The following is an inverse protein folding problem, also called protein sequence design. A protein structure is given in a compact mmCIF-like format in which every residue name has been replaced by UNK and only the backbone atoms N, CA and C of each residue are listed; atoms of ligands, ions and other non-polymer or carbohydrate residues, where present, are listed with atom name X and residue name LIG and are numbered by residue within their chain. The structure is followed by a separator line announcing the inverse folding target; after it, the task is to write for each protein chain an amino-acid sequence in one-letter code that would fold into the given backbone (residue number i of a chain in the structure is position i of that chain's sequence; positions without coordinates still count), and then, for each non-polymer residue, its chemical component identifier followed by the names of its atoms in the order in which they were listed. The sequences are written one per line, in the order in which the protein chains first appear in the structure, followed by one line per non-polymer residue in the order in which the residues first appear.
data_IF_785834860210
#
_entry.id   IF_785834860210
#
_cell.length_a   1.000
_cell.length_b   1.000
_cell.length_c   1.000
_cell.angle_alpha   90.00
_cell.angle_beta   90.00
_cell.angle_gamma   90.00
#
_symmetry.space_group_name_H-M   'P 1'
#
loop_
_entity.id
_entity.type
_entity.pdbx_description
1 polymer ?
#
# COMPACT_ATOMS: atom_id res chain seq x y z
N UNK A 1 -29.28 -4.45 46.75
CA UNK A 1 -29.00 -3.40 45.28
C UNK A 1 -27.24 -2.53 46.42
N UNK A 2 -26.33 -3.45 45.60
CA UNK A 2 -25.00 -2.65 46.01
C UNK A 2 -24.61 -1.91 45.01
N UNK A 3 -24.47 -0.49 45.03
CA UNK A 3 -23.90 0.41 44.75
C UNK A 3 -22.47 0.05 44.32
N UNK A 4 -22.15 -0.60 43.27
CA UNK A 4 -20.74 -0.76 42.93
C UNK A 4 -20.51 0.93 42.81
N UNK A 5 -19.57 1.58 43.76
CA UNK A 5 -18.96 2.69 43.41
C UNK A 5 -17.81 2.53 42.11
N UNK A 6 -18.15 3.10 41.25
CA UNK A 6 -17.08 3.48 40.13
C UNK A 6 -16.50 4.56 40.78
N UNK A 7 -15.34 3.60 40.96
CA UNK A 7 -14.11 4.45 41.31
C UNK A 7 -13.47 4.97 40.11
N UNK A 8 -13.94 6.03 40.04
CA UNK A 8 -13.55 7.11 39.09
C UNK A 8 -12.25 8.11 39.36
N UNK A 9 -11.10 6.99 39.97
CA UNK A 9 -10.14 7.99 40.20
C UNK A 9 -8.81 7.25 39.72
N UNK A 10 -9.29 7.43 38.64
CA UNK A 10 -7.37 6.99 37.93
C UNK A 10 -6.89 8.40 37.40
N UNK A 11 -7.07 9.44 37.54
CA UNK A 11 -7.11 10.32 36.72
C UNK A 11 -5.11 10.89 37.32
N UNK A 12 -4.82 9.72 37.81
CA UNK A 12 -3.21 10.29 38.06
C UNK A 12 -2.69 9.40 38.49
N UNK A 13 -2.45 8.26 37.79
CA UNK A 13 -1.34 7.31 37.47
C UNK A 13 -0.15 7.60 37.13
N UNK A 14 1.36 7.65 38.02
CA UNK A 14 2.57 8.44 37.75
C UNK A 14 2.80 8.31 36.45
N UNK A 15 2.64 7.27 35.96
CA UNK A 15 3.12 6.84 34.09
C UNK A 15 2.37 8.00 32.94
N UNK A 16 1.09 8.41 33.33
CA UNK A 16 -0.09 9.27 32.86
C UNK A 16 0.84 10.72 32.76
N UNK A 17 1.11 10.74 33.63
CA UNK A 17 1.56 12.40 34.14
C UNK A 17 3.05 12.60 33.12
N UNK A 18 3.66 11.30 33.57
CA UNK A 18 5.14 11.19 32.86
C UNK A 18 5.13 11.12 31.52
N UNK A 19 3.89 10.64 30.83
CA UNK A 19 3.92 10.66 29.46
C UNK A 19 3.28 11.96 28.93
N UNK A 20 2.47 12.37 29.42
CA UNK A 20 2.11 14.17 29.33
C UNK A 20 2.72 15.14 29.36
N UNK A 21 4.19 14.52 30.55
CA UNK A 21 5.43 15.98 30.65
C UNK A 21 6.27 15.76 29.37
N UNK A 22 6.29 14.37 29.14
CA UNK A 22 7.23 14.32 27.57
C UNK A 22 6.91 14.84 26.53
N UNK A 23 5.05 14.85 26.29
CA UNK A 23 4.80 15.55 25.12
C UNK A 23 4.52 16.66 25.30
N UNK A 24 4.51 16.88 26.58
CA UNK A 24 4.42 18.89 26.61
C UNK A 24 5.66 19.64 26.32
N UNK A 25 7.03 19.10 26.91
CA UNK A 25 8.26 18.79 26.54
C UNK A 25 8.53 18.64 24.89
N UNK A 26 7.68 18.10 24.43
CA UNK A 26 8.10 18.28 22.60
C UNK A 26 7.30 19.55 22.01
N UNK A 27 6.11 19.76 22.41
CA UNK A 27 5.41 20.93 22.25
C UNK A 27 6.12 22.15 22.47
N UNK A 28 6.80 22.21 23.61
CA UNK A 28 7.77 23.58 24.15
C UNK A 28 8.30 23.68 22.96
N UNK A 29 9.09 22.90 22.24
CA UNK A 29 10.66 23.20 20.93
C UNK A 29 9.73 23.43 20.28
N UNK A 30 8.10 22.65 19.60
CA UNK A 30 7.94 23.13 18.50
C UNK A 30 7.11 24.55 18.58
N UNK A 31 6.82 24.81 19.46
CA UNK A 31 5.66 26.30 19.80
C UNK A 31 7.45 27.38 19.59
N UNK A 32 8.90 27.09 20.13
CA UNK A 32 9.76 27.71 20.00
C UNK A 32 10.49 28.20 18.53
N UNK A 33 10.10 26.78 17.85
CA UNK A 33 10.20 27.07 16.72
C UNK A 33 9.66 27.82 16.00
N UNK A 34 8.08 27.83 15.79
CA UNK A 34 6.80 28.26 15.31
C UNK A 34 7.40 29.51 15.46
N UNK A 35 7.28 30.05 16.71
CA UNK A 35 7.97 31.54 17.40
C UNK A 35 8.68 32.11 16.34
N UNK A 36 10.22 31.01 16.42
CA UNK A 36 11.51 31.62 15.66
C UNK A 36 11.14 31.90 13.88
N UNK A 37 9.94 31.01 13.49
CA UNK A 37 10.26 30.90 12.17
C UNK A 37 8.98 32.14 11.96
N UNK A 38 7.87 32.77 12.78
CA UNK A 38 6.93 34.09 12.32
C UNK A 38 8.21 35.22 12.58
N UNK A 39 9.05 35.10 13.65
CA UNK A 39 9.62 36.30 13.69
C UNK A 39 10.74 36.37 12.63
N UNK A 40 11.42 35.64 12.27
CA UNK A 40 12.13 35.56 9.97
C UNK A 40 11.28 36.15 9.28
N UNK A 41 9.82 35.72 9.43
CA UNK A 41 8.78 36.10 8.01
C UNK A 41 8.52 37.30 8.21
N UNK A 42 8.59 38.04 9.74
CA UNK A 42 8.51 39.51 9.81
C UNK A 42 9.57 39.91 9.54
N UNK A 43 10.99 39.93 9.89
CA UNK A 43 12.20 40.38 9.50
C UNK A 43 12.57 40.59 8.08
N UNK A 44 11.73 39.60 7.42
CA UNK A 44 12.31 39.37 5.77
C UNK A 44 11.41 40.30 4.96
N UNK A 45 10.86 40.41 5.59
CA UNK A 45 9.30 41.69 5.25
C UNK A 45 9.32 43.36 5.34
N UNK A 46 10.57 43.74 6.01
CA UNK A 46 10.89 44.93 6.56
C UNK A 46 11.02 45.84 4.71
N UNK A 47 10.22 47.19 4.85
CA UNK A 47 9.00 47.59 5.85
C UNK A 47 7.40 46.62 5.11
N UNK A 48 7.13 46.01 6.19
CA UNK A 48 6.24 45.25 6.62
C UNK A 48 4.55 46.22 6.51
N UNK A 49 3.80 45.91 5.66
CA UNK A 49 2.37 46.69 5.57
C UNK A 49 1.89 46.44 6.78
N UNK A 50 1.17 47.01 7.27
CA UNK A 50 0.31 46.83 8.11
C UNK A 50 -0.39 45.15 8.28
N UNK A 51 -1.22 45.19 6.63
CA UNK A 51 -1.85 43.98 6.68
C UNK A 51 -1.00 43.11 6.28
N UNK A 52 0.18 43.04 5.68
CA UNK A 52 1.10 41.38 6.31
C UNK A 52 1.34 41.39 7.47
N UNK A 53 1.38 42.30 8.27
CA UNK A 53 1.81 41.81 10.25
C UNK A 53 0.40 41.34 10.09
N UNK A 54 -0.61 41.18 9.79
CA UNK A 54 -1.83 40.91 10.68
C UNK A 54 -1.89 39.55 10.11
N UNK A 55 -1.70 39.26 8.91
CA UNK A 55 -1.56 37.98 8.05
C UNK A 55 -0.72 37.20 8.52
N UNK A 56 0.52 37.47 9.13
CA UNK A 56 1.16 36.56 9.66
C UNK A 56 0.86 36.64 10.89
N UNK A 57 0.72 37.31 11.81
CA UNK A 57 0.10 36.52 13.26
C UNK A 57 -0.84 35.86 13.32
N UNK A 58 -1.77 36.10 12.33
CA UNK A 58 -3.17 35.02 12.35
C UNK A 58 -2.53 33.61 12.13
N UNK A 59 -1.67 33.48 11.13
CA UNK A 59 -1.04 32.61 10.48
C UNK A 59 -0.27 31.66 12.12
N UNK A 60 0.61 32.56 12.82
CA UNK A 60 1.46 32.17 13.69
C UNK A 60 -0.20 31.43 14.61
N UNK A 61 -0.75 32.02 14.97
CA UNK A 61 -2.05 31.80 16.02
C UNK A 61 -2.46 30.25 15.64
N UNK A 62 -2.79 30.25 14.49
CA UNK A 62 -3.31 28.80 13.98
C UNK A 62 -2.33 27.99 14.25
N UNK A 63 -0.92 28.23 13.63
CA UNK A 63 -0.01 27.12 14.08
C UNK A 63 0.29 26.76 15.20
N UNK A 64 0.03 27.62 16.18
CA UNK A 64 0.12 27.54 17.79
C UNK A 64 -0.73 26.27 17.81
N UNK A 65 -2.55 26.76 17.92
CA UNK A 65 -3.38 26.26 17.83
C UNK A 65 -3.16 24.23 17.45
N UNK A 66 -3.08 24.58 16.15
CA UNK A 66 -2.71 23.15 15.84
C UNK A 66 -1.64 22.32 16.15
N UNK A 67 -0.53 23.04 17.19
CA UNK A 67 0.37 22.31 17.86
C UNK A 67 -0.06 21.69 18.96
N UNK A 68 -1.04 22.57 19.57
CA UNK A 68 -1.82 22.20 20.74
C UNK A 68 -2.50 20.97 20.67
N UNK A 69 -3.88 21.43 19.55
CA UNK A 69 -4.46 20.33 19.33
C UNK A 69 -3.43 18.79 19.35
N UNK A 70 -2.49 18.43 18.20
CA UNK A 70 -1.30 17.46 17.84
C UNK A 70 -1.12 17.16 19.06
N UNK A 71 -0.95 17.79 19.93
CA UNK A 71 0.27 17.37 21.05
C UNK A 71 -1.05 16.89 22.22
N UNK A 72 -2.47 17.20 22.57
CA UNK A 72 -3.31 16.42 22.95
C UNK A 72 -3.96 15.43 22.51
N UNK A 73 -3.97 15.23 20.80
CA UNK A 73 -4.21 13.67 20.60
C UNK A 73 -3.12 12.87 20.59
N UNK A 74 -1.96 13.45 20.85
CA UNK A 74 -0.48 12.13 21.12
C UNK A 74 -0.57 11.90 22.41
N UNK A 75 -1.01 13.27 23.48
CA UNK A 75 -0.98 12.45 25.00
C UNK A 75 -2.18 11.68 24.93
N UNK A 76 -3.17 11.26 24.47
CA UNK A 76 -4.68 10.91 24.31
C UNK A 76 -4.31 9.27 23.73
N UNK A 77 -3.46 9.26 22.46
CA UNK A 77 -3.15 8.17 21.68
C UNK A 77 -2.50 7.41 22.40
N UNK A 78 -0.91 7.62 23.38
CA UNK A 78 -0.20 7.41 24.29
C UNK A 78 -0.47 6.64 24.73
N UNK A 79 -1.70 7.38 26.00
CA UNK A 79 -2.28 6.54 27.29
C UNK A 79 -3.39 5.57 26.79
N UNK A 80 -3.96 5.47 25.61
CA UNK A 80 -4.62 4.60 25.11
C UNK A 80 -4.11 3.24 24.67
N UNK A 81 -2.60 2.99 24.24
CA UNK A 81 -1.71 2.39 23.56
C UNK A 81 -1.30 1.73 24.93
N UNK A 82 -0.57 2.49 26.23
CA UNK A 82 -0.44 2.19 27.68
C UNK A 82 -1.39 1.60 28.24
N UNK A 83 -2.46 1.90 27.93
CA UNK A 83 -3.78 1.35 29.04
C UNK A 83 -4.00 -0.21 28.20
N UNK A 84 -3.67 -0.55 26.87
CA UNK A 84 -4.08 -1.56 26.47
C UNK A 84 -2.63 -2.89 26.27
N UNK A 85 -1.99 -2.33 26.84
CA UNK A 85 -0.45 -2.86 26.67
C UNK A 85 -0.35 -3.40 28.35
N UNK A 86 -1.28 -2.72 29.34
CA UNK A 86 -1.18 -2.96 30.65
C UNK A 86 -2.38 -4.01 30.75
N UNK A 87 -3.71 -3.33 30.21
CA UNK A 87 -4.71 -4.33 30.09
C UNK A 87 -4.51 -5.61 29.58
N UNK A 88 -3.59 -6.10 28.49
CA UNK A 88 -2.99 -6.97 27.96
C UNK A 88 -2.47 -8.00 28.65
N UNK A 89 -1.31 -7.24 29.55
CA UNK A 89 -0.74 -7.79 30.45
C UNK A 89 -1.34 -7.91 31.65
N UNK A 90 -2.25 -7.58 32.16
CA UNK A 90 -3.06 -7.87 33.12
C UNK A 90 -4.15 -9.56 32.83
N UNK A 91 -4.56 -9.06 31.76
CA UNK A 91 -5.54 -10.18 31.45
C UNK A 91 -4.44 -11.32 30.91
N UNK A 92 -3.24 -11.15 30.48
CA UNK A 92 -2.41 -12.66 29.99
C UNK A 92 -2.23 -13.12 31.05
N UNK A 93 -1.87 -12.19 32.22
CA UNK A 93 -1.52 -12.67 34.20
C UNK A 93 -2.42 -13.30 34.62
N UNK A 94 -3.85 -12.86 34.20
CA UNK A 94 -4.77 -13.20 34.90
C UNK A 94 -5.16 -14.90 34.48
N UNK A 95 -4.66 -14.90 32.72
CA UNK A 95 -5.25 -16.20 32.43
C UNK A 95 -4.31 -17.07 32.88
N UNK A 96 -2.69 -16.86 33.17
CA UNK A 96 -1.83 -18.05 33.67
C UNK A 96 -2.12 -17.92 35.08
N UNK A 97 -2.83 -17.10 35.77
CA UNK A 97 -3.31 -17.42 37.21
C UNK A 97 -4.72 -18.19 37.92
N UNK A 98 -5.44 -18.34 36.71
CA UNK A 98 -6.67 -19.56 36.71
C UNK A 98 -5.61 -20.51 37.34
N UNK A 99 -5.90 -21.03 38.30
CA UNK A 99 -4.98 -22.34 38.63
C UNK A 99 -5.12 -23.49 38.15
N UNK A 100 -4.28 -23.75 37.36
CA UNK A 100 -3.83 -24.62 36.25
C UNK A 100 -3.69 -25.71 36.94
N UNK A 101 -4.81 -26.53 36.82
CA UNK A 101 -4.92 -28.07 37.73
C UNK A 101 -3.22 -28.46 37.92
N UNK A 102 -2.66 -28.82 39.09
CA UNK A 102 -1.26 -29.29 38.77
C UNK A 102 -0.21 -30.09 37.66
N UNK A 103 -1.35 -30.81 37.49
CA UNK A 103 -1.48 -32.08 36.61
C UNK A 103 -1.03 -31.99 35.27
N UNK A 104 -1.84 -30.43 34.86
CA UNK A 104 -1.58 -30.16 33.71
C UNK A 104 -0.15 -29.39 33.19
N UNK A 105 0.28 -28.62 34.45
CA UNK A 105 1.39 -28.14 34.50
C UNK A 105 2.65 -28.82 33.96
N UNK A 106 2.31 -30.40 35.58
CA UNK A 106 3.78 -31.00 34.84
C UNK A 106 3.27 -31.78 33.65
N UNK A 107 2.71 -32.08 32.82
CA UNK A 107 2.51 -32.92 31.68
C UNK A 107 3.35 -31.70 30.12
N UNK A 108 2.68 -30.39 30.66
CA UNK A 108 3.09 -29.77 29.39
C UNK A 108 4.85 -29.40 29.58
N UNK A 109 5.09 -29.01 30.78
CA UNK A 109 6.36 -29.32 31.26
C UNK A 109 7.63 -30.30 30.75
N UNK A 110 7.59 -31.29 31.01
CA UNK A 110 7.49 -32.67 30.09
C UNK A 110 7.20 -32.63 28.68
N UNK A 111 6.38 -32.46 28.55
CA UNK A 111 6.41 -32.29 26.73
C UNK A 111 7.55 -30.89 26.57
N UNK A 112 7.52 -30.08 27.19
CA UNK A 112 8.78 -28.61 26.59
C UNK A 112 10.06 -29.70 26.56
N UNK A 113 10.09 -30.14 27.90
CA UNK A 113 11.67 -30.76 28.32
C UNK A 113 11.68 -31.86 26.97
N UNK A 114 10.81 -32.63 27.01
CA UNK A 114 10.80 -33.66 25.91
C UNK A 114 11.52 -32.74 24.28
N UNK A 115 10.89 -32.07 24.46
CA UNK A 115 11.15 -31.43 23.03
C UNK A 115 12.76 -30.78 22.67
N UNK A 116 12.93 -30.21 23.92
CA UNK A 116 14.39 -29.74 24.45
C UNK A 116 15.68 -31.17 24.04
N UNK A 117 14.81 -31.67 24.54
CA UNK A 117 15.77 -32.70 24.87
C UNK A 117 16.32 -33.55 23.25
N UNK A 118 14.62 -33.70 22.51
CA UNK A 118 14.77 -34.49 20.84
C UNK A 118 15.68 -33.08 20.07
N UNK A 119 15.78 -31.84 20.07
CA UNK A 119 16.71 -30.88 19.68
C UNK A 119 17.94 -31.04 20.00
N UNK A 120 18.42 -31.09 21.48
CA UNK A 120 19.60 -31.37 21.81
C UNK A 120 20.43 -32.64 21.29
N UNK A 121 19.91 -33.44 21.37
CA UNK A 121 19.76 -35.01 20.90
C UNK A 121 19.75 -35.77 19.67
N UNK A 122 19.42 -34.19 18.29
CA UNK A 122 19.87 -34.39 17.69
C UNK A 122 20.91 -34.69 16.96
N UNK A 123 21.39 -35.33 16.39
CA UNK A 123 22.94 -35.46 16.03
C UNK A 123 22.90 -34.15 14.85
N UNK A 124 24.19 -33.59 15.06
CA UNK A 124 24.16 -32.45 13.99
C UNK A 124 24.05 -33.37 12.39
N UNK A 125 22.90 -33.03 11.65
CA UNK A 125 23.52 -34.31 10.57
C UNK A 125 24.16 -33.33 9.77
N UNK A 126 25.36 -33.93 9.79
CA UNK A 126 26.88 -33.88 9.30
C UNK A 126 26.45 -33.28 8.13
N UNK A 127 26.49 -32.72 7.21
CA UNK A 127 26.90 -31.71 5.86
C UNK A 127 26.58 -32.59 4.92
N UNK A 128 24.87 -32.77 4.89
CA UNK A 128 24.79 -33.17 3.77
C UNK A 128 25.06 -32.90 2.55
N UNK A 129 26.46 -32.95 2.17
CA UNK A 129 26.56 -32.94 0.65
C UNK A 129 26.04 -32.53 -0.53
N UNK A 130 25.19 -31.33 -0.66
CA UNK A 130 24.39 -31.28 -1.39
C UNK A 130 24.92 -31.78 -3.13
N UNK A 131 24.67 -32.91 -3.18
CA UNK A 131 25.35 -34.11 -4.41
C UNK A 131 24.20 -33.18 -5.49
N UNK A 132 25.17 -32.35 -6.47
CA UNK A 132 24.65 -31.46 -7.64
C UNK A 132 23.66 -32.67 -8.20
N UNK A 133 22.77 -31.92 -8.26
CA UNK A 133 21.70 -32.94 -8.83
C UNK A 133 21.32 -32.12 -10.22
N UNK A 134 22.22 -32.70 -11.40
CA UNK A 134 22.36 -32.67 -12.83
C UNK A 134 20.81 -33.29 -13.32
N UNK A 135 20.14 -31.85 -13.66
CA UNK A 135 19.34 -32.13 -14.00
C UNK A 135 19.18 -32.76 -15.38
N UNK A 136 19.23 -33.78 -15.68
CA UNK A 136 18.69 -34.73 -16.79
C UNK A 136 17.62 -35.46 -16.89
N UNK A 137 16.68 -35.24 -17.42
CA UNK A 137 15.66 -36.02 -18.47
C UNK A 137 14.58 -36.59 -17.18
N UNK A 138 13.72 -35.96 -17.42
CA UNK A 138 12.03 -36.38 -16.96
C UNK A 138 11.58 -36.74 -18.58
N UNK A 139 11.48 -38.15 -18.67
CA UNK A 139 10.65 -38.88 -19.78
C UNK A 139 9.17 -38.70 -19.26
N UNK A 140 7.97 -38.21 -19.92
CA UNK A 140 6.65 -37.82 -19.56
C UNK A 140 6.47 -39.43 -19.71
N UNK A 141 6.14 -40.10 -18.47
CA UNK A 141 5.25 -41.53 -17.74
C UNK A 141 3.40 -40.46 -18.42
N UNK A 142 2.88 -41.22 -19.35
CA UNK A 142 1.61 -41.44 -19.73
C UNK A 142 0.84 -42.25 -18.70
N UNK A 143 0.42 -42.02 -17.77
CA UNK A 143 -0.41 -42.71 -16.83
C UNK A 143 -2.42 -42.72 -17.07
N UNK A 144 -2.44 -43.70 -17.92
CA UNK A 144 -3.33 -43.88 -18.67
C UNK A 144 -4.25 -44.41 -17.20
N UNK A 145 -5.80 -43.53 -17.01
CA UNK A 145 -6.84 -43.76 -16.36
C UNK A 145 -7.65 -44.61 -16.81
N UNK A 146 -7.96 -45.87 -16.14
CA UNK A 146 -9.12 -46.59 -16.56
C UNK A 146 -10.79 -45.66 -16.14
N UNK A 147 -11.38 -45.91 -17.60
CA UNK A 147 -12.78 -45.70 -17.45
C UNK A 147 -13.30 -47.10 -16.31
N UNK A 148 -13.92 -46.30 -15.26
CA UNK A 148 -15.38 -47.51 -14.73
C UNK A 148 -16.89 -46.83 -14.90
N UNK A 149 -17.82 -47.79 -15.20
CA UNK A 149 -18.88 -47.32 -15.51
C UNK A 149 -19.81 -47.74 -14.57
N UNK A 150 -21.11 -46.94 -14.37
CA UNK A 150 -22.23 -47.58 -13.97
C UNK A 150 -22.52 -48.12 -12.54
N UNK A 151 -23.55 -48.04 -12.06
CA UNK A 151 -25.30 -47.75 -12.28
C UNK A 151 -25.86 -46.77 -11.88
N UNK A 152 -27.20 -46.77 -12.53
CA UNK A 152 -28.43 -46.51 -12.15
C UNK A 152 -28.89 -46.14 -11.03
N UNK A 153 -29.45 -45.17 -10.49
CA UNK A 153 -30.66 -45.41 -9.28
C UNK A 153 -31.95 -44.42 -9.48
N UNK A 154 -32.86 -45.35 -9.29
CA UNK A 154 -34.00 -45.66 -9.64
C UNK A 154 -35.28 -44.51 -8.72
N UNK A 155 -35.73 -43.89 -10.12
CA UNK A 155 -37.55 -43.38 -9.90
C UNK A 155 -38.19 -44.18 -8.64
N UNK A 156 -38.64 -43.31 -7.78
CA UNK A 156 -40.23 -43.34 -6.96
C UNK A 156 -40.87 -42.60 -6.71
N UNK A 157 -42.07 -42.34 -6.99
CA UNK A 157 -42.85 -41.89 -6.86
C UNK A 157 -43.33 -42.16 -5.62
N UNK A 158 -44.30 -41.71 -4.66
CA UNK A 158 -45.16 -41.25 -3.89
C UNK A 158 -45.24 -40.36 -3.21
N UNK A 159 -46.64 -39.59 -3.11
CA UNK A 159 -47.48 -39.75 -2.54
C UNK A 159 -47.37 -38.53 -1.12
N UNK A 160 -47.98 -37.06 -1.29
CA UNK A 160 -49.14 -36.98 -0.42
C UNK A 160 -49.98 -37.68 1.03
N UNK A 161 -49.09 -37.09 1.80
CA UNK A 161 -49.92 -36.91 3.56
C UNK A 161 -49.50 -35.33 4.16
N UNK A 162 -51.01 -34.40 4.45
CA UNK A 162 -50.51 -34.02 5.58
C UNK A 162 -50.47 -34.15 6.65
N UNK A 163 -49.39 -33.58 7.94
CA UNK A 163 -48.76 -33.79 9.03
C UNK A 163 -49.02 -32.36 9.23
N UNK A 164 -50.01 -32.11 10.30
CA UNK A 164 -50.03 -30.69 11.13
C UNK A 164 -48.89 -31.39 12.81
N UNK A 165 -47.23 -31.14 12.50
CA UNK A 165 -46.55 -30.88 13.04
C UNK A 165 -46.72 -29.73 14.11
N UNK A 166 -47.07 -29.81 15.40
CA UNK A 166 -46.96 -28.76 16.27
C UNK A 166 -45.73 -27.84 16.18
N UNK A 167 -45.30 -26.24 16.17
CA UNK A 167 -44.42 -25.71 16.48
C UNK A 167 -43.98 -25.71 17.58
N UNK A 168 -43.52 -26.90 17.67
CA UNK A 168 -42.93 -26.11 19.55
C UNK A 168 -41.28 -25.44 18.87
N UNK A 169 -41.26 -24.33 19.84
CA UNK A 169 -40.40 -23.76 19.53
C UNK A 169 -39.44 -24.13 20.83
N UNK A 170 -38.24 -25.17 19.94
CA UNK A 170 -37.26 -25.21 20.94
C UNK A 170 -36.78 -24.22 20.90
N UNK A 171 -36.16 -23.50 21.85
CA UNK A 171 -35.53 -22.36 22.27
C UNK A 171 -33.82 -23.07 21.93
N UNK A 172 -33.38 -22.36 20.71
CA UNK A 172 -31.86 -22.90 20.44
C UNK A 172 -31.07 -21.79 21.01
N UNK A 173 -30.08 -22.91 22.09
CA UNK A 173 -29.18 -22.85 23.25
C UNK A 173 -28.19 -22.08 22.43
N UNK A 174 -28.16 -20.90 22.19
CA UNK A 174 -27.36 -20.46 21.65
C UNK A 174 -25.64 -20.77 21.77
N UNK A 175 -24.84 -21.99 20.59
CA UNK A 175 -23.89 -22.05 21.40
C UNK A 175 -22.40 -21.03 21.86
N UNK A 176 -21.56 -21.46 22.32
CA UNK A 176 -20.48 -20.80 23.10
C UNK A 176 -19.81 -20.25 21.82
N UNK A 177 -19.71 -20.94 21.35
CA UNK A 177 -18.75 -21.04 19.74
C UNK A 177 -19.41 -19.93 18.86
N UNK A 178 -20.69 -20.30 18.71
CA UNK A 178 -21.40 -19.25 17.82
C UNK A 178 -21.40 -17.52 18.40
N UNK A 179 -21.14 -17.53 19.03
CA UNK A 179 -21.46 -16.17 19.71
C UNK A 179 -19.54 -15.77 19.65
N UNK A 180 -18.41 -16.60 19.96
CA UNK A 180 -17.62 -16.22 19.74
C UNK A 180 -16.93 -16.20 18.32
N UNK A 181 -17.74 -16.99 17.15
CA UNK A 181 -17.44 -16.33 15.51
C UNK A 181 -18.90 -15.14 15.33
N UNK A 182 -19.65 -14.62 15.98
CA UNK A 182 -20.04 -13.37 15.41
C UNK A 182 -19.15 -12.37 15.95
N UNK A 183 -18.61 -12.49 17.48
CA UNK A 183 -17.81 -11.24 17.81
C UNK A 183 -16.15 -11.42 16.83
N UNK A 184 -15.91 -12.56 15.99
CA UNK A 184 -14.67 -12.21 15.13
C UNK A 184 -15.25 -11.63 13.55
N UNK A 185 -16.31 -12.43 13.45
CA UNK A 185 -16.74 -11.02 12.13
C UNK A 185 -17.52 -9.69 12.64
N UNK A 186 -17.93 -9.26 13.68
CA UNK A 186 -18.21 -7.82 13.56
C UNK A 186 -16.67 -6.97 14.13
N UNK A 187 -15.73 -8.07 14.51
CA UNK A 187 -14.09 -7.26 14.83
C UNK A 187 -13.90 -7.01 13.53
N UNK A 188 -13.63 -8.09 12.58
CA UNK A 188 -13.64 -7.96 10.74
C UNK A 188 -14.19 -6.84 10.01
N UNK A 189 -15.33 -6.64 10.40
CA UNK A 189 -16.18 -5.77 9.94
C UNK A 189 -15.62 -4.36 10.32
N UNK A 190 -15.54 -4.24 11.80
CA UNK A 190 -14.96 -3.08 12.10
C UNK A 190 -13.68 -2.34 11.32
N UNK A 191 -13.08 -3.28 11.20
CA UNK A 191 -11.70 -3.65 10.89
C UNK A 191 -11.77 -2.82 9.27
N UNK A 192 -12.67 -3.52 8.65
CA UNK A 192 -13.41 -2.83 7.23
C UNK A 192 -14.19 -1.47 6.88
N UNK A 193 -14.68 -1.00 7.83
CA UNK A 193 -14.53 0.22 8.43
C UNK A 193 -14.33 1.20 8.45
N UNK A 194 -12.97 1.10 9.14
CA UNK A 194 -11.83 1.75 9.91
C UNK A 194 -11.54 2.27 8.40
N UNK A 195 -10.88 1.16 7.57
CA UNK A 195 -10.27 1.00 6.65
C UNK A 195 -10.65 1.67 5.03
N UNK A 196 -12.44 1.83 5.34
CA UNK A 196 -13.05 2.24 4.54
C UNK A 196 -13.32 4.14 4.99
N UNK A 197 -13.14 4.17 5.88
CA UNK A 197 -13.02 5.85 6.58
C UNK A 197 -11.69 6.52 6.54
N UNK A 198 -10.55 5.41 6.88
CA UNK A 198 -9.41 6.16 6.03
C UNK A 198 -9.06 6.73 4.78
N UNK A 199 -9.73 5.71 4.04
CA UNK A 199 -9.87 5.88 2.69
C UNK A 199 -10.51 6.71 2.02
N UNK A 200 -11.07 7.60 2.29
CA UNK A 200 -12.38 8.52 2.56
C UNK A 200 -11.74 9.73 2.91
N UNK A 201 -10.92 9.59 4.32
CA UNK A 201 -10.16 10.87 4.33
C UNK A 201 -8.61 11.45 3.45
N UNK A 202 -8.26 10.23 3.29
CA UNK A 202 -7.31 10.36 2.46
C UNK A 202 -7.83 11.12 0.99
N UNK A 203 -8.96 11.26 0.31
CA UNK A 203 -9.45 11.36 -0.99
C UNK A 203 -9.74 12.81 -0.47
N UNK A 204 -10.55 12.99 0.41
CA UNK A 204 -10.55 14.46 0.93
C UNK A 204 -9.47 15.47 1.12
N UNK A 205 -8.53 14.40 1.54
CA UNK A 205 -7.07 15.22 1.66
C UNK A 205 -6.55 15.90 0.51
N UNK A 206 -6.25 14.64 -0.39
CA UNK A 206 -6.05 14.98 -1.96
C UNK A 206 -7.00 15.75 -2.64
N UNK A 207 -8.41 15.94 -2.09
CA UNK A 207 -9.41 17.26 -3.12
C UNK A 207 -8.87 18.33 -2.40
N UNK A 208 -8.73 18.58 -1.00
CA UNK A 208 -8.57 19.93 -0.75
C UNK A 208 -7.19 20.32 -1.02
N UNK A 209 -6.06 19.36 -1.44
CA UNK A 209 -4.78 19.67 -2.01
C UNK A 209 -4.86 20.29 -3.16
N UNK A 210 -6.03 19.86 -3.51
CA UNK A 210 -5.73 20.01 -5.58
C UNK A 210 -6.68 21.48 -5.32
N UNK A 211 -7.71 21.72 -4.60
CA UNK A 211 -7.89 23.29 -4.58
C UNK A 211 -7.37 24.35 -3.74
N UNK A 212 -6.68 23.42 -3.09
CA UNK A 212 -5.57 24.86 -2.50
C UNK A 212 -4.46 25.07 -4.05
N UNK A 213 -4.13 24.30 -4.37
CA UNK A 213 -2.94 23.92 -5.93
C UNK A 213 -3.90 24.81 -6.76
N UNK A 214 -4.73 24.78 -6.84
CA UNK A 214 -5.38 25.78 -8.06
C UNK A 214 -5.68 27.19 -7.90
N UNK A 215 -6.09 27.11 -6.53
CA UNK A 215 -6.18 28.55 -5.76
C UNK A 215 -4.81 29.24 -5.45
N UNK A 216 -3.53 28.80 -5.49
CA UNK A 216 -2.50 29.42 -6.03
C UNK A 216 -2.42 29.99 -7.62
N UNK A 217 -2.35 28.76 -8.55
CA UNK A 217 -2.59 29.03 -9.40
C UNK A 217 -3.10 30.13 -10.27
N UNK A 218 -4.36 30.16 -9.54
CA UNK A 218 -4.97 31.22 -9.98
C UNK A 218 -4.56 32.98 -9.39
N UNK A 219 -3.84 32.90 -8.00
CA UNK A 219 -3.35 33.79 -7.87
C UNK A 219 -1.54 33.95 -8.36
N UNK A 220 -1.43 33.28 -9.52
CA UNK A 220 -0.18 33.74 -10.23
C UNK A 220 -0.43 34.28 -11.20
N UNK A 221 -1.45 33.29 -11.90
CA UNK A 221 -2.14 34.21 -13.15
C UNK A 221 -2.65 35.77 -13.15
N UNK A 222 -3.36 35.86 -12.04
CA UNK A 222 -4.12 37.32 -12.46
C UNK A 222 -3.06 38.29 -11.59
N UNK A 223 -1.91 38.10 -10.87
CA UNK A 223 -0.70 38.84 -11.00
C UNK A 223 0.13 39.38 -11.98
N UNK A 224 0.10 38.12 -13.10
CA UNK A 224 0.87 38.49 -14.19
C UNK A 224 0.21 39.40 -15.36
N UNK A 225 -1.51 39.39 -15.27
CA UNK A 225 -1.91 40.15 -15.86
C UNK A 225 -2.15 41.31 -16.10
N UNK A 226 -1.27 42.56 -15.50
CA UNK A 226 -1.33 43.66 -15.30
C UNK A 226 -0.13 44.33 -15.69
N UNK A 227 0.66 43.63 -16.38
CA UNK A 227 2.07 44.59 -16.75
C UNK A 227 2.27 44.63 -18.43
N UNK A 228 1.02 44.37 -18.94
CA UNK A 228 1.06 44.18 -20.58
C UNK A 228 0.07 45.04 -21.06
N UNK A 229 -0.01 46.52 -21.57
CA UNK A 229 -0.85 46.87 -22.38
C UNK A 229 -0.55 48.09 -22.77
N UNK A 230 0.64 48.76 -23.06
CA UNK A 230 0.73 50.08 -23.90
C UNK A 230 1.67 49.65 -25.62
N UNK A 231 1.18 50.45 -26.70
CA UNK A 231 1.54 50.62 -28.24
C UNK A 231 1.51 49.24 -29.02
N UNK A 232 1.40 49.17 -29.87
CA UNK A 232 1.05 50.26 -30.86
C UNK A 232 0.40 49.59 -32.38
N UNK A 233 -0.30 50.13 -33.40
CA UNK A 233 -0.74 49.63 -34.43
C UNK A 233 0.44 50.10 -35.26
N UNK A 234 0.48 49.00 -36.28
CA UNK A 234 -0.02 49.56 -37.73
C UNK A 234 -0.37 48.79 -39.31
N UNK A 235 -0.70 48.20 -40.17
CA UNK A 235 -0.69 48.31 -41.64
C UNK A 235 0.86 46.79 -42.07
N UNK A 236 0.01 46.63 -43.32
CA UNK A 236 -0.91 46.43 -44.32
C UNK A 236 -0.67 45.45 -45.03
N UNK A 237 -1.87 44.54 -45.32
CA UNK A 237 -1.89 44.09 -46.82
C UNK A 237 -1.21 43.73 -47.61
N UNK A 238 -1.02 42.43 -48.36
CA UNK A 238 -1.25 41.84 -49.91
C UNK A 238 -1.03 40.76 -50.23
N UNK A 239 -2.02 39.32 -50.64
CA UNK A 239 -1.78 38.35 -51.26
C UNK A 239 -0.69 38.31 -52.35
N UNK A 240 -0.03 37.26 -52.85
CA UNK A 240 0.13 36.82 -53.99
C UNK A 240 0.35 35.13 -54.31
N UNK A 241 -0.08 34.74 -55.14
CA UNK A 241 -0.36 33.17 -55.81
C UNK A 241 0.48 32.65 -56.48
N UNK A 242 0.88 31.24 -56.81
CA UNK A 242 1.49 30.54 -57.98
C UNK A 242 2.79 30.72 -58.43
N UNK A 243 3.45 29.10 -58.96
CA UNK A 243 3.71 27.97 -58.90
C UNK A 243 5.04 27.17 -59.31
N UNK A 244 4.94 26.24 -60.12
CA UNK A 244 5.70 25.36 -59.33
C UNK A 244 7.65 25.27 -60.28
N UNK A 245 8.14 24.35 -59.97
CA UNK A 245 9.21 23.16 -60.76
C UNK A 245 10.40 23.01 -59.63
N UNK A 246 10.77 21.39 -60.61
CA UNK A 246 11.98 20.72 -59.57
C UNK A 246 13.42 20.96 -59.95
N UNK A 247 13.88 19.95 -59.00
CA UNK A 247 15.29 19.13 -59.66
C UNK A 247 16.65 20.07 -59.11
N UNK A 248 17.16 19.44 -58.18
CA UNK A 248 17.77 18.14 -57.61
C UNK A 248 18.78 18.28 -56.89
N UNK A 249 19.67 17.42 -55.96
CA UNK A 249 20.80 17.23 -55.55
C UNK A 249 21.16 17.46 -54.44
N UNK A 250 22.08 16.58 -53.68
CA UNK A 250 23.39 16.81 -52.79
C UNK A 250 23.03 17.00 -51.58
N UNK A 251 23.21 15.81 -50.74
CA UNK A 251 23.81 15.36 -49.37
C UNK A 251 24.40 16.86 -48.41
N UNK A 252 23.22 16.68 -48.16
CA UNK A 252 23.59 17.38 -46.62
C UNK A 252 22.99 17.01 -45.33
N UNK A 253 23.95 16.01 -44.70
CA UNK A 253 23.83 14.92 -43.42
C UNK A 253 23.99 15.96 -42.15
N UNK A 254 22.19 16.30 -42.29
CA UNK A 254 21.97 16.97 -41.20
C UNK A 254 22.40 16.49 -39.55
N UNK A 255 22.92 16.70 -39.13
CA UNK A 255 23.17 16.05 -37.69
C UNK A 255 21.75 16.60 -37.26
N UNK A 256 20.85 15.79 -37.20
CA UNK A 256 19.47 15.66 -36.42
C UNK A 256 20.11 15.26 -35.16
N UNK A 257 20.48 16.50 -34.25
CA UNK A 257 21.05 15.98 -32.59
C UNK A 257 19.70 15.96 -32.23
N UNK A 258 18.96 14.84 -32.28
CA UNK A 258 17.81 15.17 -31.21
C UNK A 258 18.29 15.18 -29.92
N UNK A 259 17.68 16.18 -29.53
CA UNK A 259 17.48 17.28 -27.55
C UNK A 259 16.18 16.29 -27.50
N UNK A 260 16.65 14.69 -27.59
CA UNK A 260 15.67 13.94 -26.47
C UNK A 260 15.87 15.06 -24.85
N UNK A 261 14.82 15.82 -25.02
CA UNK A 261 14.44 16.69 -24.17
C UNK A 261 14.13 15.38 -22.89
N UNK A 262 15.14 15.30 -22.35
CA UNK A 262 15.35 14.16 -21.06
C UNK A 262 14.21 14.52 -19.90
N UNK A 263 13.05 14.02 -19.89
CA UNK A 263 12.10 14.18 -19.03
C UNK A 263 12.67 14.02 -17.51
N UNK A 264 12.33 15.45 -16.97
CA UNK A 264 12.63 15.84 -15.59
C UNK A 264 12.89 14.17 -14.97
N UNK A 265 13.88 13.45 -14.34
CA UNK A 265 14.03 12.84 -13.25
C UNK A 265 12.90 12.77 -12.04
N UNK A 266 12.07 11.29 -12.01
CA UNK A 266 11.55 11.94 -10.69
C UNK A 266 12.27 12.19 -9.79
N UNK A 267 11.61 12.58 -8.62
CA UNK A 267 11.95 12.59 -7.53
C UNK A 267 12.31 11.79 -6.68
N UNK A 268 13.58 11.24 -5.62
CA UNK A 268 13.63 10.20 -4.55
C UNK A 268 11.85 9.89 -4.00
N UNK A 269 11.84 10.83 -3.14
CA UNK A 269 10.08 10.69 -2.34
C UNK A 269 9.01 10.29 -3.96
N UNK A 270 8.95 10.90 -4.72
CA UNK A 270 8.04 10.32 -6.11
C UNK A 270 8.28 8.93 -6.48
N UNK A 271 9.96 8.85 -6.46
CA UNK A 271 9.78 6.88 -6.97
C UNK A 271 9.29 6.32 -5.67
N UNK A 272 9.34 6.41 -4.66
CA UNK A 272 8.65 5.68 -3.00
C UNK A 272 7.69 5.91 -2.98
N UNK A 273 6.50 7.13 -3.37
CA UNK A 273 5.28 6.89 -3.48
C UNK A 273 4.78 6.12 -4.05
N UNK A 274 5.67 6.59 -5.59
CA UNK A 274 4.99 5.67 -7.12
C UNK A 274 4.96 4.03 -6.83
N UNK A 275 6.00 3.56 -5.81
CA UNK A 275 6.10 1.76 -5.26
C UNK A 275 5.29 1.46 -4.50
N UNK A 276 5.36 2.43 -3.25
CA UNK A 276 3.71 2.00 -2.52
C UNK A 276 2.37 2.21 -3.14
N UNK A 277 2.17 3.58 -4.07
CA UNK A 277 1.24 3.24 -4.65
C UNK A 277 0.66 2.01 -5.50
N UNK A 278 1.99 1.36 -6.21
CA UNK A 278 1.69 0.18 -6.46
C UNK A 278 1.80 -1.06 -6.04
N UNK A 279 1.96 -1.19 -4.92
CA UNK A 279 1.69 -2.23 -3.79
C UNK A 279 0.37 -1.81 -3.25
N UNK A 280 -0.57 -0.62 -2.82
CA UNK A 280 -1.79 -0.83 -2.89
C UNK A 280 -2.41 -1.33 -4.15
N UNK A 281 -1.99 -0.14 -5.18
CA UNK A 281 -2.83 -1.28 -6.39
C UNK A 281 -3.27 -2.80 -5.90
N UNK A 282 -2.36 -3.66 -6.04
CA UNK A 282 -2.35 -4.92 -6.35
C UNK A 282 -3.23 -5.54 -5.32
N UNK A 283 -3.44 -4.75 -4.17
CA UNK A 283 -4.89 -5.09 -3.10
C UNK A 283 -5.99 -5.09 -4.05
N UNK A 284 -6.47 -3.34 -4.38
CA UNK A 284 -7.19 -2.69 -4.83
C UNK A 284 -7.82 -3.26 -6.20
N UNK A 285 -7.14 -4.02 -7.81
CA UNK A 285 -6.96 -4.75 -8.47
C UNK A 285 -7.91 -6.28 -8.05
N UNK A 286 -7.47 -7.09 -7.10
CA UNK A 286 -8.32 -7.95 -6.95
C UNK A 286 -9.62 -7.80 -6.55
N UNK A 287 -10.18 -6.62 -6.30
CA UNK A 287 -11.93 -6.43 -6.09
C UNK A 287 -12.44 -5.51 -7.16
N UNK A 288 -11.93 -5.76 -8.20
CA UNK A 288 -12.15 -5.17 -9.68
C UNK A 288 -12.68 -6.17 -10.28
N UNK A 289 -14.19 -5.91 -10.17
CA UNK A 289 -14.93 -6.86 -11.59
C UNK A 289 -14.37 -6.96 -13.02
N UNK A 290 -13.41 -5.88 -13.47
CA UNK A 290 -13.33 -5.91 -14.97
C UNK A 290 -12.11 -4.90 -14.20
N UNK A 291 -11.15 -5.70 -15.37
CA UNK A 291 -9.99 -4.90 -15.28
C UNK A 291 -9.39 -4.77 -16.99
N UNK A 292 -8.61 -3.81 -16.68
CA UNK A 292 -7.53 -3.22 -18.32
C UNK A 292 -6.43 -3.06 -18.12
N UNK A 293 -5.44 -3.08 -19.25
CA UNK A 293 -4.26 -2.73 -19.19
C UNK A 293 -3.70 -1.61 -18.23
N UNK A 294 -4.38 -0.68 -18.05
CA UNK A 294 -3.82 0.99 -17.26
C UNK A 294 -3.86 0.50 -15.72
N UNK A 295 -4.88 -0.65 -15.37
CA UNK A 295 -5.46 -0.75 -13.71
C UNK A 295 -4.01 -1.56 -13.27
N UNK A 296 -3.04 -2.14 -14.04
CA UNK A 296 -1.97 -2.82 -13.71
C UNK A 296 -0.73 -2.38 -13.16
N UNK A 297 -0.60 -2.43 -12.06
CA UNK A 297 1.04 -1.68 -11.50
C UNK A 297 2.18 -1.70 -12.22
N UNK A 298 2.21 -1.74 -13.34
CA UNK A 298 3.33 -2.53 -14.31
C UNK A 298 4.57 -1.69 -13.73
N UNK A 299 5.59 -2.67 -13.50
CA UNK A 299 6.85 -2.25 -12.67
C UNK A 299 8.20 -1.23 -14.05
N UNK A 300 7.28 0.03 -13.86
CA UNK A 300 7.88 1.11 -14.64
C UNK A 300 7.38 2.51 -14.11
N UNK A 301 8.86 2.87 -14.10
CA UNK A 301 8.63 4.45 -13.12
C UNK A 301 8.50 5.61 -14.06
N UNK A 302 7.27 5.41 -14.05
CA UNK A 302 6.22 6.49 -14.47
C UNK A 302 4.67 6.48 -14.10
N UNK A 303 4.12 7.84 -13.51
CA UNK A 303 2.73 7.73 -13.35
C UNK A 303 1.56 7.37 -13.96
N UNK A 304 2.09 7.31 -15.55
CA UNK A 304 1.60 6.88 -16.56
C UNK A 304 1.68 5.04 -16.75
N UNK A 305 0.90 4.41 -16.57
CA UNK A 305 0.74 3.08 -17.10
C UNK A 305 1.77 3.01 -18.32
N UNK A 306 2.68 2.32 -18.99
CA UNK A 306 3.23 1.97 -20.22
C UNK A 306 2.08 1.70 -21.50
N UNK A 307 2.20 1.61 -22.21
CA UNK A 307 1.10 2.31 -23.60
C UNK A 307 0.98 0.79 -24.23
N UNK A 308 2.10 0.40 -24.35
CA UNK A 308 2.48 -1.00 -24.67
C UNK A 308 3.11 -1.88 -24.22
N UNK A 309 3.30 -3.04 -24.91
CA UNK A 309 4.24 -4.24 -24.15
C UNK A 309 5.78 -3.49 -24.26
N UNK A 310 5.96 -3.48 -25.48
CA UNK A 310 7.41 -2.61 -25.84
C UNK A 310 8.33 -1.94 -25.24
N UNK A 311 7.21 -0.85 -24.22
CA UNK A 311 7.54 -0.31 -23.09
C UNK A 311 8.15 -0.58 -21.83
N UNK A 312 7.88 -1.87 -21.93
CA UNK A 312 8.40 -2.75 -20.65
C UNK A 312 9.75 -3.32 -20.81
N UNK A 313 11.32 -2.33 -21.14
CA UNK A 313 12.46 -2.75 -21.14
C UNK A 313 12.91 -3.59 -20.02
N UNK A 314 14.26 -4.10 -20.43
CA UNK A 314 14.93 -4.40 -19.56
C UNK A 314 15.86 -3.69 -18.30
N UNK A 315 15.75 -2.16 -18.77
CA UNK A 315 16.26 -1.09 -18.14
C UNK A 315 14.96 -0.56 -17.62
N UNK A 316 13.79 -0.37 -17.85
CA UNK A 316 12.78 0.47 -16.94
C UNK A 316 12.64 -0.59 -16.29
N UNK A 317 12.34 -1.50 -16.46
CA UNK A 317 11.70 -2.57 -15.10
C UNK A 317 12.96 -3.15 -14.36
N UNK A 318 14.28 -2.76 -14.44
CA UNK A 318 15.84 -3.00 -13.67
C UNK A 318 15.42 -1.87 -12.72
N UNK A 319 15.07 -0.33 -13.24
CA UNK A 319 15.27 0.96 -12.93
C UNK A 319 14.21 0.99 -11.46
N UNK A 320 12.66 0.44 -12.15
CA UNK A 320 11.76 0.05 -11.07
C UNK A 320 12.40 -0.48 -9.62
N UNK A 321 13.25 -1.80 -10.13
CA UNK A 321 13.09 -2.59 -8.90
C UNK A 321 14.00 -1.81 -8.06
N UNK A 322 15.06 -1.14 -8.90
CA UNK A 322 16.00 -0.61 -8.02
C UNK A 322 16.38 0.89 -7.09
N UNK A 323 15.18 2.07 -7.48
CA UNK A 323 15.43 2.87 -7.69
C UNK A 323 14.76 3.30 -6.42
N UNK A 324 13.83 2.76 -5.68
CA UNK A 324 13.02 2.46 -4.28
C UNK A 324 14.18 2.51 -3.22
N UNK A 325 15.37 1.80 -3.19
CA UNK A 325 16.16 1.33 -2.75
C UNK A 325 17.60 1.91 -2.46
N UNK A 326 17.78 3.42 -3.18
CA UNK A 326 18.67 4.08 -3.52
C UNK A 326 19.70 4.81 -1.63
N UNK A 327 18.96 4.29 -0.79
CA UNK A 327 19.23 4.60 0.81
C UNK A 327 20.10 3.87 0.93
N UNK A 328 20.02 1.97 0.58
CA UNK A 328 20.88 0.98 1.16
C UNK A 328 20.69 0.06 -0.22
N UNK A 329 21.96 0.01 -0.63
CA UNK A 329 22.62 -1.53 -2.04
C UNK A 329 22.25 -2.47 -1.10
N UNK A 330 21.61 -2.68 -0.03
CA UNK A 330 21.22 -4.08 0.47
C UNK A 330 20.84 -5.30 -0.62
N UNK A 331 21.87 -6.06 -1.40
CA UNK A 331 21.93 -7.08 -2.16
C UNK A 331 20.37 -8.05 -1.68
N UNK A 332 20.33 -8.19 -0.27
CA UNK A 332 19.41 -9.12 0.37
C UNK A 332 17.87 -8.40 -0.13
N UNK A 333 17.44 -7.12 0.44
CA UNK A 333 16.52 -6.31 0.06
C UNK A 333 15.60 -6.42 -1.20
N UNK A 334 16.88 -5.91 -2.19
CA UNK A 334 16.78 -5.93 -3.69
C UNK A 334 16.65 -7.44 -4.18
N UNK A 335 17.15 -8.71 -3.82
CA UNK A 335 16.46 -10.13 -3.85
C UNK A 335 15.62 -10.33 -3.79
N UNK A 336 15.10 -10.34 -2.39
CA UNK A 336 13.79 -10.18 -2.02
C UNK A 336 12.40 -10.14 -2.70
N UNK A 337 12.69 -8.28 -2.78
CA UNK A 337 12.02 -8.03 -3.82
C UNK A 337 11.61 -8.53 -5.63
N UNK A 338 12.30 -8.71 -5.92
CA UNK A 338 13.07 -9.44 -7.28
C UNK A 338 11.52 -10.42 -6.94
N UNK A 339 12.17 -10.97 -6.21
CA UNK A 339 11.36 -12.87 -5.84
C UNK A 339 10.13 -12.41 -5.32
N UNK A 340 9.59 -11.57 -4.81
CA UNK A 340 8.00 -11.13 -5.17
C UNK A 340 7.21 -10.93 -5.89
N UNK A 341 8.39 -9.81 -6.46
CA UNK A 341 8.03 -9.09 -8.41
C UNK A 341 7.29 -10.45 -9.18
N UNK A 342 8.32 -11.47 -8.98
CA UNK A 342 8.48 -12.63 -9.56
C UNK A 342 6.93 -13.50 -9.22
N UNK A 343 7.07 -13.59 -7.75
CA UNK A 343 5.67 -14.22 -7.63
C UNK A 343 4.42 -13.73 -8.12
N UNK A 344 4.19 -12.18 -8.25
CA UNK A 344 3.09 -11.78 -8.63
C UNK A 344 2.60 -12.05 -9.95
N UNK A 345 3.53 -11.83 -10.67
CA UNK A 345 4.02 -11.76 -11.96
C UNK A 345 3.97 -13.07 -12.48
N UNK A 346 3.99 -13.98 -11.94
CA UNK A 346 3.76 -15.40 -12.16
C UNK A 346 2.45 -16.19 -13.04
N UNK A 347 3.58 -16.58 -14.34
CA UNK A 347 2.45 -16.60 -15.34
C UNK A 347 1.06 -17.41 -14.98
N UNK A 348 1.22 -18.65 -13.95
CA UNK A 348 0.04 -19.51 -13.57
C UNK A 348 -0.92 -18.62 -12.54
N UNK A 349 -0.08 -17.96 -11.45
CA UNK A 349 -0.88 -17.22 -11.12
C UNK A 349 -1.97 -15.67 -11.08
N UNK A 350 -1.00 -15.08 -12.31
CA UNK A 350 -1.69 -14.21 -12.63
C UNK A 350 -2.92 -14.15 -13.92
N UNK A 351 -2.73 -15.54 -14.63
CA UNK A 351 -3.36 -15.65 -15.78
C UNK A 351 -4.55 -16.25 -14.99
N UNK A 352 -4.50 -16.96 -13.96
CA UNK A 352 -5.99 -17.64 -12.93
C UNK A 352 -6.47 -16.65 -12.18
N UNK A 353 -5.57 -15.42 -11.59
CA UNK A 353 -6.30 -14.58 -10.81
C UNK A 353 -7.13 -13.39 -11.63
N UNK A 354 -5.80 -12.81 -12.52
CA UNK A 354 -6.02 -11.46 -13.34
C UNK A 354 -6.85 -11.98 -14.93
N UNK A 355 -6.15 -12.37 -15.71
CA UNK A 355 -6.67 -12.32 -16.94
C UNK A 355 -8.28 -12.94 -17.25
N UNK A 356 -8.91 -13.57 -16.35
CA UNK A 356 -10.31 -13.65 -16.64
C UNK A 356 -10.87 -12.78 -16.12
N UNK A 357 -10.61 -11.75 -15.30
CA UNK A 357 -11.21 -10.40 -15.31
C UNK A 357 -11.26 -9.42 -16.01
N UNK A 358 -10.46 -9.75 -17.40
CA UNK A 358 -10.89 -8.78 -18.67
C UNK A 358 -11.23 -9.15 -19.89
N UNK A 359 -12.48 -8.27 -19.79
CA UNK A 359 -13.44 -8.62 -20.64
C UNK A 359 -13.05 -8.31 -21.98
N UNK A 360 -12.56 -7.67 -23.05
CA UNK A 360 -11.58 -7.87 -23.91
C UNK A 360 -10.77 -8.88 -24.66
N UNK A 361 -10.79 -9.26 -25.13
CA UNK A 361 -9.79 -10.58 -26.05
C UNK A 361 -8.90 -9.65 -26.20
N UNK A 362 -8.65 -9.01 -26.99
CA UNK A 362 -7.69 -8.20 -27.38
C UNK A 362 -6.65 -7.36 -26.49
N UNK A 363 -7.35 -6.80 -25.68
CA UNK A 363 -7.00 -6.43 -24.28
C UNK A 363 -5.85 -7.32 -23.45
N UNK A 364 -6.83 -8.63 -23.06
CA UNK A 364 -6.61 -9.56 -22.58
C UNK A 364 -5.05 -10.82 -23.05
N UNK A 365 -5.15 -10.24 -24.35
CA UNK A 365 -4.00 -10.94 -24.93
C UNK A 365 -2.88 -9.69 -24.95
N UNK A 366 -2.89 -8.92 -24.78
CA UNK A 366 -1.81 -7.74 -24.57
C UNK A 366 -1.72 -7.50 -23.31
N UNK A 367 -2.35 -7.93 -22.26
CA UNK A 367 -1.85 -8.06 -20.97
C UNK A 367 -1.01 -9.26 -20.26
N UNK A 368 -1.70 -9.91 -20.96
CA UNK A 368 -0.64 -11.82 -21.49
C UNK A 368 0.67 -11.40 -21.62
N UNK A 369 0.61 -10.88 -22.55
CA UNK A 369 2.36 -11.16 -22.90
C UNK A 369 3.38 -10.11 -21.94
N UNK A 370 2.20 -8.96 -21.91
CA UNK A 370 3.13 -7.60 -21.14
C UNK A 370 3.55 -8.45 -19.69
N UNK A 371 2.66 -8.88 -19.42
CA UNK A 371 3.02 -9.62 -18.41
C UNK A 371 4.08 -10.77 -18.32
N UNK A 372 4.40 -12.00 -19.31
CA UNK A 372 5.28 -12.47 -19.68
C UNK A 372 6.56 -11.90 -20.20
N UNK A 373 6.69 -10.75 -21.05
CA UNK A 373 7.86 -10.03 -21.09
C UNK A 373 8.44 -9.41 -19.55
N UNK A 374 7.43 -9.05 -18.40
CA UNK A 374 7.88 -8.79 -16.78
C UNK A 374 8.62 -10.05 -16.56
N UNK A 375 7.68 -10.86 -16.75
CA UNK A 375 8.58 -12.19 -15.65
C UNK A 375 9.37 -12.91 -16.20
N UNK A 376 9.52 -12.80 -17.18
CA UNK A 376 10.90 -13.17 -17.91
C UNK A 376 12.38 -12.54 -18.17
N UNK A 377 11.87 -10.83 -17.50
CA UNK A 377 12.80 -9.41 -17.36
C UNK A 377 13.15 -9.89 -16.13
N UNK A 378 12.39 -10.34 -14.63
CA UNK A 378 12.75 -10.25 -13.92
C UNK A 378 13.24 -11.32 -13.10
N UNK A 379 12.83 -12.51 -14.12
CA UNK A 379 14.02 -14.19 -13.75
C UNK A 379 15.23 -14.10 -14.45
N UNK A 380 15.24 -13.02 -15.47
CA UNK A 380 16.91 -12.83 -15.97
C UNK A 380 17.73 -11.87 -15.18
N UNK A 381 17.50 -11.13 -14.36
CA UNK A 381 17.57 -10.18 -13.38
C UNK A 381 17.88 -10.70 -12.19
N UNK A 382 16.85 -11.06 -11.88
CA UNK A 382 17.30 -12.58 -10.50
C UNK A 382 18.64 -13.58 -10.67
N UNK A 383 18.56 -13.98 -12.26
CA UNK A 383 19.62 -14.65 -12.26
C UNK A 383 21.26 -13.70 -12.42
N UNK A 384 21.34 -13.26 -13.00
CA UNK A 384 22.18 -11.79 -12.80
C UNK A 384 22.66 -12.05 -11.63
N UNK A 385 22.00 -11.41 -10.52
CA UNK A 385 21.91 -11.16 -9.21
C UNK A 385 22.32 -12.43 -8.29
N UNK A 386 22.59 -13.11 -8.73
CA UNK A 386 22.66 -14.53 -8.25
C UNK A 386 24.34 -15.39 -8.62
N UNK A 387 24.49 -14.89 -9.96
CA UNK A 387 26.18 -14.94 -10.60
C UNK A 387 27.13 -13.87 -10.26
N UNK A 388 27.03 -12.29 -9.36
CA UNK A 388 27.75 -11.71 -9.16
C UNK A 388 27.91 -12.48 -7.40
#
# INVERSE_FOLDING_TARGET
MSHIRSASYDVSAPWKTQIRERVMKNLDVMLKDARTAYHRKLSENVPASTEVRYRLQNEYNQDVQNLRYIAEEEVRAEIEREERERRWCADSRALWDVDVPEQLGQAFVEEQLAILNAIKNQPRLEKVVVQEYNGSLFEQGSSSRPIEAHPSRPSAVHSRSGSLSQTLQVAKVETTAEKEARLRLEKHEKQQEEFRKRAEEIQQRKRLQREWNNRLDQLETTSSSSSSSSMTSTTSSAPTSATPSPSSSITSEQDCKSERETAPAMSEEDVINLVIFHDQQWTWISSLPHLQWSDFPWPYLSFSAPKRKEDLTVEAVSEYVVAPLNICHDRAIVKDRLKDLIRKWHPDRFEVKYLALIADSQEREMVREGAGVVARILNDLLGKWNDQ
#
